data_IF_387001892842
#
_entry.id   IF_387001892842
#
_cell.length_a   1.000
_cell.length_b   1.000
_cell.length_c   1.000
_cell.angle_alpha   90.00
_cell.angle_beta   90.00
_cell.angle_gamma   90.00
#
_symmetry.space_group_name_H-M   'P 1'
#
loop_
_entity.id
_entity.type
_entity.pdbx_description
1 polymer ?
#
# COMPACT_ATOMS: atom_id res chain seq x y z
N UNK A 1 -5.17 8.47 -3.42
CA UNK A 1 -5.37 8.56 -1.87
C UNK A 1 -4.04 8.01 -1.44
N UNK A 2 -2.75 7.46 -1.49
CA UNK A 2 -1.56 6.87 -0.79
C UNK A 2 -0.38 8.35 -0.74
N UNK A 3 -0.41 8.71 -1.74
CA UNK A 3 0.40 10.03 -1.47
C UNK A 3 -0.05 11.11 -0.61
N UNK A 4 -1.86 11.47 -0.48
CA UNK A 4 -2.23 12.44 0.20
C UNK A 4 -2.05 11.96 1.93
N UNK A 5 -1.79 10.43 2.17
CA UNK A 5 -1.55 9.83 3.51
C UNK A 5 0.13 9.90 3.94
N UNK A 6 0.49 9.30 3.12
CA UNK A 6 2.09 10.33 3.44
C UNK A 6 2.47 11.35 3.26
N UNK A 7 1.91 12.05 2.83
CA UNK A 7 2.56 13.71 2.65
C UNK A 7 1.72 13.92 4.30
N UNK A 8 0.27 13.90 4.77
CA UNK A 8 -0.09 14.08 6.06
C UNK A 8 0.75 13.50 7.27
N UNK A 9 1.70 12.10 7.30
CA UNK A 9 2.28 11.64 8.03
C UNK A 9 3.48 12.37 7.90
N UNK A 10 4.38 12.60 6.82
CA UNK A 10 5.62 13.22 6.64
C UNK A 10 5.03 15.03 7.47
N UNK A 11 3.89 15.25 7.31
CA UNK A 11 3.65 17.13 7.66
C UNK A 11 2.97 16.61 9.55
N UNK A 12 3.41 15.40 9.71
CA UNK A 12 2.90 15.33 11.13
C UNK A 12 1.10 15.66 11.25
N UNK A 13 0.77 16.00 10.41
CA UNK A 13 -0.81 16.29 10.85
C UNK A 13 -2.19 15.10 11.48
N UNK A 14 -2.31 15.20 12.91
CA UNK A 14 -2.81 14.10 13.26
C UNK A 14 -4.50 13.76 12.84
N UNK A 15 -5.40 14.30 12.29
CA UNK A 15 -6.13 14.17 12.23
C UNK A 15 -6.42 13.65 10.32
N UNK A 16 -5.76 14.28 9.72
CA UNK A 16 -5.65 13.24 8.59
C UNK A 16 -4.87 12.28 8.41
N UNK A 17 -3.83 12.03 9.42
CA UNK A 17 -3.30 10.48 9.86
C UNK A 17 -4.09 9.26 10.40
N UNK A 18 -5.35 9.86 11.36
CA UNK A 18 -6.58 9.12 11.63
C UNK A 18 -7.39 9.23 10.20
N UNK A 19 -7.80 10.03 9.67
CA UNK A 19 -8.61 10.08 8.48
C UNK A 19 -7.83 8.92 7.22
N UNK A 20 -6.61 9.06 7.25
CA UNK A 20 -6.24 7.73 6.38
C UNK A 20 -6.01 6.71 6.48
N UNK A 21 -6.16 6.01 8.30
CA UNK A 21 -6.28 4.82 8.37
C UNK A 21 -7.30 4.38 8.40
N UNK A 22 -8.41 5.11 8.90
CA UNK A 22 -9.83 4.92 8.49
C UNK A 22 -10.40 4.49 7.38
N UNK A 23 -9.84 4.95 6.34
CA UNK A 23 -10.39 5.25 4.78
C UNK A 23 -9.56 3.68 4.61
N UNK A 24 -8.25 3.63 4.61
CA UNK A 24 -7.55 2.31 4.10
C UNK A 24 -8.19 1.01 4.97
N UNK A 25 -8.02 1.26 5.97
CA UNK A 25 -9.27 0.03 6.59
C UNK A 25 -10.30 -0.44 5.96
N UNK A 26 -11.46 0.79 5.65
CA UNK A 26 -12.36 0.07 4.70
C UNK A 26 -12.24 0.24 3.45
N UNK A 27 -11.37 0.60 2.73
CA UNK A 27 -11.25 0.30 1.24
C UNK A 27 -10.26 -0.76 1.16
N UNK A 28 -10.22 -1.81 2.19
CA UNK A 28 -9.74 -3.61 2.17
C UNK A 28 -10.18 -3.97 1.45
N UNK A 29 -9.73 -4.30 0.47
CA UNK A 29 -10.50 -5.89 -0.26
C UNK A 29 -9.82 -7.11 0.15
N UNK A 30 -10.50 -8.04 0.84
CA UNK A 30 -10.28 -9.25 1.02
C UNK A 30 -10.26 -10.17 0.11
N UNK A 31 -9.00 -11.39 -0.71
CA UNK A 31 -9.23 -12.22 -1.33
C UNK A 31 -8.32 -13.08 -1.04
N UNK A 32 -9.13 -14.39 -0.52
CA UNK A 32 -8.59 -15.33 0.21
C UNK A 32 -7.24 -14.90 1.59
N UNK A 33 -5.95 -15.21 1.63
CA UNK A 33 -4.79 -14.76 2.31
C UNK A 33 -4.83 -13.33 1.84
N UNK A 34 -4.92 -12.75 0.97
CA UNK A 34 -4.29 -11.91 0.24
C UNK A 34 -5.45 -10.64 0.58
N UNK A 35 -4.64 -9.41 0.56
CA UNK A 35 -5.70 -8.01 0.83
C UNK A 35 -5.13 -7.29 -0.57
N UNK A 36 -6.13 -6.53 -1.08
CA UNK A 36 -5.19 -5.44 -2.32
C UNK A 36 -6.49 -4.30 -1.87
N UNK A 37 -5.92 -3.21 -2.35
CA UNK A 37 -6.75 -1.63 -2.19
C UNK A 37 -6.96 -1.22 -3.98
N UNK A 38 -8.24 -1.09 -4.28
CA UNK A 38 -8.37 -0.71 -6.17
C UNK A 38 -8.81 0.52 -5.78
N UNK A 39 -8.61 1.53 -6.82
CA UNK A 39 -9.64 2.84 -7.13
C UNK A 39 -10.62 2.36 -8.09
N UNK A 40 -11.76 2.55 -7.15
CA UNK A 40 -13.35 2.13 -8.01
C UNK A 40 -13.59 3.16 -9.27
N UNK A 41 -12.56 4.02 -9.12
CA UNK A 41 -12.51 5.17 -10.44
C UNK A 41 -11.29 4.41 -11.06
N UNK A 42 -11.62 3.85 -12.06
CA UNK A 42 -10.69 2.70 -13.16
C UNK A 42 -9.29 3.36 -13.72
N UNK A 43 -9.07 4.44 -13.04
CA UNK A 43 -7.57 5.25 -13.27
C UNK A 43 -6.87 6.35 -12.00
N UNK A 44 -5.25 4.98 -11.85
CA UNK A 44 -4.59 5.57 -11.30
C UNK A 44 -3.99 7.11 -11.97
N UNK A 45 -3.77 7.91 -11.35
CA UNK A 45 -2.83 9.26 -11.45
C UNK A 45 -1.74 8.80 -12.38
N UNK A 46 -1.56 7.74 -12.55
CA UNK A 46 -0.51 7.47 -13.72
C UNK A 46 -0.73 6.25 -14.81
N UNK A 47 -2.04 6.38 -15.00
CA UNK A 47 -2.91 5.74 -16.11
C UNK A 47 -2.41 3.79 -16.21
N UNK A 48 -2.73 3.49 -15.07
CA UNK A 48 -2.73 2.25 -14.55
C UNK A 48 -4.23 1.93 -14.77
N UNK A 49 -4.87 1.09 -15.56
CA UNK A 49 -6.14 0.51 -15.62
C UNK A 49 -5.99 -0.85 -15.56
N UNK A 50 -7.19 -1.50 -14.82
CA UNK A 50 -7.25 -2.65 -14.35
C UNK A 50 -6.12 -3.31 -13.28
N UNK A 51 -5.10 -4.43 -13.98
CA UNK A 51 -4.26 -5.12 -12.84
C UNK A 51 -3.14 -3.79 -12.67
N UNK A 52 -2.55 -3.12 -13.38
CA UNK A 52 -1.54 -2.10 -13.30
C UNK A 52 -1.76 -1.10 -12.26
N UNK A 53 -3.06 -0.80 -12.17
CA UNK A 53 -3.71 0.25 -11.58
C UNK A 53 -3.83 -0.18 -9.57
N UNK A 54 -4.30 -1.52 -9.98
CA UNK A 54 -4.23 -2.14 -8.52
C UNK A 54 -3.48 -2.78 -8.01
N UNK A 55 -2.37 -2.75 -8.98
CA UNK A 55 -1.02 -2.93 -8.10
C UNK A 55 -0.44 -1.53 -7.79
N UNK A 56 -0.55 -1.10 -8.46
CA UNK A 56 0.02 0.74 -7.82
C UNK A 56 -0.92 0.85 -6.40
N UNK A 57 -1.87 1.24 -6.54
CA UNK A 57 -2.80 1.28 -5.66
C UNK A 57 -2.21 0.12 -4.00
N UNK A 58 -2.46 -0.53 -4.39
CA UNK A 58 -1.99 -1.57 -3.27
C UNK A 58 -1.03 -1.55 -2.42
N UNK A 59 0.07 -1.63 -3.53
CA UNK A 59 1.36 -0.63 -3.09
C UNK A 59 1.81 0.75 -2.44
N UNK A 60 1.37 1.42 -2.85
CA UNK A 60 1.14 3.22 -1.93
C UNK A 60 -0.10 2.75 -0.87
N UNK A 61 -1.26 1.81 -0.45
CA UNK A 61 -1.84 1.59 0.55
C UNK A 61 -0.85 0.18 1.74
N UNK A 62 -0.05 -0.64 1.19
CA UNK A 62 1.11 -0.87 1.92
C UNK A 62 1.71 -0.31 2.21
N UNK A 63 2.51 0.91 1.99
CA UNK A 63 3.50 1.88 2.44
C UNK A 63 3.57 2.51 3.47
N UNK A 64 2.24 3.17 2.71
CA UNK A 64 1.32 4.25 4.09
C UNK A 64 1.36 3.26 5.22
N UNK A 65 0.61 1.60 5.28
CA UNK A 65 0.03 1.24 6.30
C UNK A 65 1.26 1.14 7.18
N UNK A 66 2.52 0.75 6.41
CA UNK A 66 3.89 0.03 7.44
C UNK A 66 4.15 1.86 7.66
N UNK A 67 4.13 2.91 6.96
CA UNK A 67 4.76 4.10 8.41
C UNK A 67 3.75 4.51 8.97
N UNK A 68 1.80 4.09 9.12
CA UNK A 68 1.61 4.10 9.86
C UNK A 68 1.75 3.04 11.23
N UNK A 69 2.12 2.04 11.24
CA UNK A 69 2.68 0.74 11.72
C UNK A 69 3.98 0.99 12.90
N UNK A 70 4.58 2.21 11.97
CA UNK A 70 5.98 2.86 12.71
C UNK A 70 5.71 3.64 13.89
N UNK A 71 4.12 4.47 13.80
CA UNK A 71 4.38 5.42 14.51
C UNK A 71 3.32 4.88 15.49
N UNK A 72 2.89 3.68 15.80
CA UNK A 72 2.08 3.49 16.80
C UNK A 72 2.09 1.81 17.13
N UNK A 73 2.66 1.21 16.18
CA UNK A 73 3.41 -0.54 16.88
C UNK A 73 2.09 -1.49 17.07
N UNK A 74 0.63 -1.02 15.98
CA UNK A 74 -0.41 -1.86 15.84
C UNK A 74 -0.59 -2.78 15.29
N UNK A 75 -0.70 -3.91 15.78
CA UNK A 75 -0.50 -5.41 15.13
C UNK A 75 -1.87 -5.82 14.06
N UNK A 76 -3.07 -5.02 14.34
CA UNK A 76 -4.40 -5.20 13.05
C UNK A 76 -3.60 -4.55 11.45
N UNK A 77 -2.57 -3.28 11.80
CA UNK A 77 -2.05 -3.12 10.82
C UNK A 77 -0.66 -3.50 9.95
N UNK A 78 -0.04 -4.83 10.74
CA UNK A 78 1.08 -5.54 10.17
C UNK A 78 0.43 -6.83 9.97
N UNK A 79 -0.98 -7.53 10.11
CA UNK A 79 -1.22 -8.48 9.34
C UNK A 79 -1.61 -7.41 8.31
N UNK A 80 -2.31 -6.38 8.08
CA UNK A 80 -3.12 -6.27 6.48
C UNK A 80 -1.76 -5.73 5.61
N UNK A 81 -0.56 -5.21 6.26
CA UNK A 81 0.50 -5.07 5.47
C UNK A 81 0.77 -6.28 4.91
N UNK A 82 0.93 -7.26 5.70
CA UNK A 82 1.73 -8.66 5.42
C UNK A 82 0.69 -9.29 4.45
N UNK A 83 -0.82 -9.36 4.26
CA UNK A 83 -1.57 -9.70 3.25
C UNK A 83 -1.50 -8.96 1.81
N UNK A 84 -1.52 -7.53 2.20
CA UNK A 84 -1.08 -6.52 0.96
C UNK A 84 0.35 -6.69 0.34
N UNK A 85 1.43 -7.70 1.15
CA UNK A 85 2.58 -7.87 0.47
C UNK A 85 2.19 -8.77 -0.16
N UNK A 86 1.70 -10.53 0.40
CA UNK A 86 1.53 -11.36 -0.16
C UNK A 86 0.75 -10.94 -1.59
N UNK A 87 -0.26 -10.63 -1.72
CA UNK A 87 -0.74 -9.83 -2.97
C UNK A 87 0.25 -9.42 -3.71
N UNK A 88 0.82 -8.20 -3.67
CA UNK A 88 1.89 -7.99 -4.48
C UNK A 88 2.84 -8.58 -4.89
N UNK A 89 3.42 -9.73 -4.07
CA UNK A 89 4.12 -10.76 -4.82
C UNK A 89 4.04 -12.10 -5.64
N UNK A 90 2.68 -12.29 -5.39
CA UNK A 90 2.03 -12.95 -6.61
C UNK A 90 1.71 -12.66 -7.80
N UNK A 91 1.89 -11.14 -7.96
CA UNK A 91 1.53 -10.46 -8.99
C UNK A 91 2.75 -10.08 -9.71
N UNK A 92 3.54 -10.79 -9.49
CA UNK A 92 5.00 -10.29 -10.03
C UNK A 92 5.57 -11.06 -11.45
N UNK A 93 5.62 -10.74 -12.58
CA UNK A 93 6.43 -11.91 -14.17
C UNK A 93 7.87 -12.64 -13.42
N UNK A 94 8.24 -13.02 -14.23
CA UNK A 94 9.42 -14.36 -13.79
C UNK A 94 10.56 -13.35 -14.11
N UNK A 95 10.63 -11.79 -14.20
CA UNK A 95 11.62 -10.86 -14.02
C UNK A 95 11.49 -9.92 -13.13
N UNK A 96 10.87 -10.56 -11.99
CA UNK A 96 10.47 -8.90 -11.08
C UNK A 96 9.88 -8.06 -11.71
N UNK A 97 9.15 -8.02 -11.93
CA UNK A 97 8.34 -6.69 -13.06
C UNK A 97 6.75 -7.12 -12.69
N UNK A 98 6.41 -5.69 -12.35
CA UNK A 98 4.53 -5.34 -12.02
C UNK A 98 4.33 -4.78 -13.13
N UNK A 99 3.83 -5.17 -14.18
CA UNK A 99 3.22 -4.66 -15.44
C UNK A 99 3.56 -3.45 -15.91
N UNK A 100 4.27 -2.86 -14.81
CA UNK A 100 4.64 -1.43 -15.45
C UNK A 100 6.36 -1.16 -14.48
N UNK A 101 6.41 0.32 -15.36
CA UNK A 101 7.42 0.41 -14.45
C UNK A 101 7.42 1.14 -13.31
N UNK A 102 6.48 2.10 -13.22
CA UNK A 102 5.58 2.89 -12.24
C UNK A 102 4.92 1.68 -11.03
N UNK A 103 4.49 0.88 -10.72
CA UNK A 103 3.87 -0.43 -10.27
C UNK A 103 5.03 -1.35 -9.74
N UNK A 104 6.22 -1.41 -10.81
CA UNK A 104 7.15 -2.25 -10.25
C UNK A 104 8.06 -1.14 -8.98
N UNK A 105 7.88 0.22 -9.36
CA UNK A 105 8.75 1.11 -8.14
C UNK A 105 7.70 1.13 -7.02
N UNK A 106 6.58 1.32 -6.93
CA UNK A 106 5.78 1.74 -5.77
C UNK A 106 5.54 0.02 -5.15
N UNK A 107 6.36 -0.91 -5.95
CA UNK A 107 5.91 -2.33 -4.95
C UNK A 107 7.72 -2.29 -4.38
N UNK A 108 8.66 -2.01 -5.06
CA UNK A 108 10.00 -1.89 -4.31
C UNK A 108 10.14 -1.22 -3.04
N UNK A 109 9.46 0.24 -3.05
CA UNK A 109 9.01 1.01 -1.97
C UNK A 109 8.35 0.25 -0.73
N UNK A 110 7.39 -0.50 -1.41
CA UNK A 110 6.73 -0.52 -0.46
C UNK A 110 7.20 -1.93 0.38
N UNK A 111 7.97 -2.79 -0.58
CA UNK A 111 8.80 -3.72 0.36
C UNK A 111 9.89 -3.48 1.15
N UNK A 112 10.70 -2.55 0.45
CA UNK A 112 11.62 -1.28 1.59
C UNK A 112 10.88 -1.03 2.74
N UNK A 113 9.90 -0.10 2.56
CA UNK A 113 9.61 0.47 3.90
C UNK A 113 9.02 -0.34 4.83
N UNK A 114 8.34 -1.70 4.72
CA UNK A 114 8.32 -2.73 5.50
C UNK A 114 9.10 -3.28 6.27
N UNK A 115 10.11 -3.55 5.86
CA UNK A 115 11.35 -4.08 5.76
C UNK A 115 12.44 -3.03 7.17
N UNK A 116 12.42 -1.69 6.23
CA UNK A 116 12.72 -0.87 7.52
C UNK A 116 12.41 -0.45 9.16
N UNK A 117 10.75 -0.96 8.58
CA UNK A 117 10.38 -1.08 10.07
C UNK A 117 10.30 -1.65 10.73
N UNK A 118 10.66 -3.30 10.48
CA UNK A 118 10.99 -4.15 11.36
C UNK A 118 12.32 -3.96 11.95
N UNK A 119 12.88 -3.22 11.89
CA UNK A 119 14.65 -2.88 12.18
C UNK A 119 14.86 -2.21 13.25
N UNK A 120 13.24 -1.27 13.17
CA UNK A 120 13.54 -0.02 14.65
C UNK A 120 12.74 -0.47 15.70
#
# INVERSE_FOLDING_TARGET
MGNYAIAAITLKRQEHIANARELLTRLAHHEGSTTYWNLEANATPFYGWGTAGRLETTALAVETLAKLEALGHDPTLAEQINRGLQYLLTHKDRYACWYSTQATQNVIEAIIRRHACRQE
#
